data_IF_131656065158
#
_entry.id   IF_131656065158
#
_cell.length_a   1.000
_cell.length_b   1.000
_cell.length_c   1.000
_cell.angle_alpha   90.00
_cell.angle_beta   90.00
_cell.angle_gamma   90.00
#
_symmetry.space_group_name_H-M   'P 1'
#
loop_
_entity.id
_entity.type
_entity.pdbx_description
1 polymer ?
#
# COMPACT_ATOMS: atom_id res chain seq x y z
N UNK A 1 -34.91 0.53 -19.65
CA UNK A 1 -35.00 0.28 -17.86
C UNK A 1 -33.74 -0.29 -17.94
N UNK A 2 -32.53 0.14 -16.96
CA UNK A 2 -31.39 -0.52 -16.56
C UNK A 2 -31.55 -1.43 -15.20
N UNK A 3 -31.23 -2.88 -15.68
CA UNK A 3 -31.26 -3.60 -14.46
C UNK A 3 -30.30 -3.35 -13.99
N UNK A 4 -30.49 -2.70 -12.45
CA UNK A 4 -29.72 -2.38 -11.46
C UNK A 4 -29.54 -3.47 -10.19
N UNK A 5 -29.51 -4.81 -10.74
CA UNK A 5 -29.05 -6.12 -9.70
C UNK A 5 -27.80 -6.10 -9.82
N UNK A 6 -27.00 -5.43 -10.43
CA UNK A 6 -25.77 -6.56 -10.11
C UNK A 6 -24.70 -5.30 -9.39
N UNK A 7 -25.58 -3.76 -9.27
CA UNK A 7 -24.67 -2.99 -8.21
C UNK A 7 -24.96 -3.05 -6.71
N UNK A 8 -25.87 -4.06 -6.43
CA UNK A 8 -26.40 -4.31 -4.97
C UNK A 8 -25.20 -5.08 -4.18
N UNK A 9 -24.37 -4.73 -3.55
CA UNK A 9 -23.74 -4.94 -2.51
C UNK A 9 -24.55 -6.20 -1.39
N UNK A 10 -24.48 -7.88 -1.58
CA UNK A 10 -25.16 -8.38 -0.72
C UNK A 10 -25.90 -9.46 -1.54
N UNK A 11 -26.07 -10.17 -2.43
CA UNK A 11 -26.69 -11.61 -2.49
C UNK A 11 -25.28 -11.91 -2.56
N UNK A 12 -25.60 -12.75 -1.56
CA UNK A 12 -24.59 -14.61 -1.78
C UNK A 12 -24.35 -15.60 -2.63
N UNK A 13 -23.84 -15.42 -3.40
CA UNK A 13 -23.72 -16.50 -3.84
C UNK A 13 -23.78 -17.79 -3.65
N UNK A 14 -24.68 -18.72 -3.26
CA UNK A 14 -25.05 -20.09 -2.68
C UNK A 14 -23.60 -21.22 -3.42
N UNK A 15 -22.27 -20.77 -3.05
CA UNK A 15 -21.60 -21.59 -3.24
C UNK A 15 -21.37 -22.73 -2.95
N UNK A 16 -21.88 -23.99 -3.18
CA UNK A 16 -22.04 -24.98 -2.60
C UNK A 16 -20.63 -25.69 -1.85
N UNK A 17 -19.91 -25.65 -0.94
CA UNK A 17 -18.89 -26.06 -0.87
C UNK A 17 -18.72 -27.60 -1.68
N UNK A 18 -17.09 -28.07 -2.22
CA UNK A 18 -17.22 -29.40 -2.68
C UNK A 18 -17.59 -30.59 -1.44
N UNK A 19 -17.96 -31.30 -2.16
CA UNK A 19 -18.68 -32.36 -1.22
C UNK A 19 -17.62 -33.10 -0.04
N UNK A 20 -16.40 -33.24 -0.15
CA UNK A 20 -15.28 -33.64 0.53
C UNK A 20 -14.91 -32.41 1.58
N UNK A 21 -14.96 -31.64 1.23
CA UNK A 21 -14.61 -30.21 2.01
C UNK A 21 -16.13 -30.33 3.27
N UNK A 22 -17.56 -30.15 3.08
CA UNK A 22 -18.60 -31.05 3.94
C UNK A 22 -18.16 -31.96 4.61
N UNK A 23 -17.66 -32.85 4.22
CA UNK A 23 -17.33 -34.49 5.24
C UNK A 23 -16.47 -34.38 6.30
N UNK A 24 -15.58 -33.43 6.18
CA UNK A 24 -14.26 -33.03 6.69
C UNK A 24 -14.68 -31.91 7.97
N UNK A 25 -15.76 -31.61 7.28
CA UNK A 25 -16.35 -30.45 8.59
C UNK A 25 -16.80 -31.33 9.43
N UNK A 26 -18.23 -32.06 8.89
CA UNK A 26 -18.86 -33.03 9.61
C UNK A 26 -18.20 -33.51 10.35
N UNK A 27 -17.04 -34.15 10.23
CA UNK A 27 -15.95 -35.41 11.32
C UNK A 27 -15.58 -33.97 11.81
N UNK A 28 -15.71 -33.09 12.03
CA UNK A 28 -14.94 -31.87 13.23
C UNK A 28 -13.20 -31.41 12.67
N UNK A 29 -13.63 -31.53 11.42
CA UNK A 29 -12.10 -31.15 10.99
C UNK A 29 -12.15 -29.66 10.32
N UNK A 30 -12.06 -28.64 11.47
CA UNK A 30 -11.87 -27.49 11.34
C UNK A 30 -10.82 -26.26 10.40
N UNK A 31 -9.41 -27.30 10.04
CA UNK A 31 -8.40 -26.95 9.25
C UNK A 31 -8.77 -26.80 7.85
N UNK A 32 -9.57 -27.92 7.63
CA UNK A 32 -10.12 -28.00 5.93
C UNK A 32 -10.26 -26.44 5.32
N UNK A 33 -10.74 -25.50 5.96
CA UNK A 33 -11.50 -24.27 5.66
C UNK A 33 -9.59 -23.24 5.91
N UNK A 34 -9.07 -23.42 6.47
CA UNK A 34 -7.23 -22.72 6.50
C UNK A 34 -6.45 -23.06 5.32
N UNK A 35 -6.11 -21.78 4.58
CA UNK A 35 -5.16 -22.18 3.56
C UNK A 35 -3.98 -23.02 4.23
N UNK A 36 -3.59 -24.00 2.82
CA UNK A 36 -2.79 -24.64 3.29
C UNK A 36 -1.34 -23.71 3.33
N UNK A 37 -0.58 -24.05 4.07
CA UNK A 37 0.94 -22.96 3.70
C UNK A 37 1.31 -22.52 2.87
N UNK A 38 1.34 -24.06 1.92
CA UNK A 38 2.08 -23.76 0.43
C UNK A 38 1.58 -23.46 -0.13
N UNK A 39 -0.20 -22.84 0.09
CA UNK A 39 -1.07 -22.10 -0.57
C UNK A 39 -1.39 -21.06 -0.36
N UNK A 40 -0.93 -20.42 1.34
CA UNK A 40 -1.12 -19.42 0.96
C UNK A 40 -0.37 -17.83 0.78
N UNK A 41 -0.91 -17.76 -0.71
CA UNK A 41 -0.49 -16.54 -1.51
C UNK A 41 -0.82 -15.16 -0.09
N UNK A 42 0.08 -14.88 0.46
CA UNK A 42 0.15 -13.59 0.92
C UNK A 42 0.06 -12.49 -0.14
N UNK A 43 -1.07 -11.79 0.10
CA UNK A 43 -1.68 -11.15 -1.00
C UNK A 43 -1.00 -9.44 -0.68
N UNK A 44 0.14 -9.24 -1.30
CA UNK A 44 0.98 -7.86 -1.19
C UNK A 44 0.36 -7.05 -0.23
N UNK A 45 -0.12 -6.51 1.09
CA UNK A 45 -0.55 -5.29 1.55
C UNK A 45 0.03 -3.94 1.18
N UNK A 46 -0.82 -3.12 1.00
CA UNK A 46 -0.67 -1.61 0.68
C UNK A 46 -1.18 -0.44 1.27
N UNK A 47 -0.54 0.45 1.81
CA UNK A 47 -1.39 1.69 2.03
C UNK A 47 -1.89 2.36 1.03
N UNK A 48 -2.99 2.69 1.29
CA UNK A 48 -3.89 3.07 0.69
C UNK A 48 -4.70 4.45 1.44
N UNK A 49 -4.70 5.34 0.47
CA UNK A 49 -5.03 6.83 0.52
C UNK A 49 -6.57 7.27 0.35
N UNK A 50 -7.22 8.02 1.55
CA UNK A 50 -8.60 8.32 1.15
C UNK A 50 -8.33 9.66 1.24
N UNK A 51 -8.14 10.72 0.34
CA UNK A 51 -7.42 12.01 1.08
C UNK A 51 -8.98 12.84 1.57
N UNK A 52 -10.18 12.34 1.09
CA UNK A 52 -11.25 13.18 1.66
C UNK A 52 -11.67 13.08 2.99
N UNK A 53 -10.77 11.56 3.93
CA UNK A 53 -10.96 11.87 5.07
C UNK A 53 -9.76 12.69 6.03
N UNK A 54 -8.49 12.95 5.55
CA UNK A 54 -7.12 13.68 5.48
C UNK A 54 -7.86 15.40 6.13
N UNK A 55 -7.30 15.43 7.44
CA UNK A 55 -7.95 16.76 7.65
C UNK A 55 -6.27 17.37 8.08
N UNK A 56 -5.28 16.60 7.66
CA UNK A 56 -3.92 17.82 7.29
C UNK A 56 -3.07 17.84 9.02
N UNK A 57 -3.39 16.77 9.68
CA UNK A 57 -3.05 16.92 11.14
C UNK A 57 -1.14 16.51 11.22
N UNK A 58 -0.78 15.85 10.11
CA UNK A 58 0.85 15.34 10.17
C UNK A 58 1.15 14.63 10.66
N UNK A 59 0.29 14.04 11.76
CA UNK A 59 0.82 12.81 12.58
C UNK A 59 1.58 11.36 11.93
N UNK A 60 1.02 11.27 10.76
CA UNK A 60 2.00 10.11 9.98
C UNK A 60 2.92 10.70 9.82
N UNK A 61 3.45 12.04 9.37
CA UNK A 61 4.65 12.35 9.17
C UNK A 61 5.86 12.46 10.64
N UNK A 62 5.49 12.73 11.42
CA UNK A 62 5.65 12.95 12.95
C UNK A 62 6.26 10.93 13.15
N UNK A 63 5.08 10.37 13.05
CA UNK A 63 5.15 8.85 13.47
C UNK A 63 6.62 8.40 12.92
N UNK A 64 6.14 8.78 11.25
CA UNK A 64 7.44 7.77 9.93
C UNK A 64 8.55 8.31 10.32
N UNK A 65 8.68 10.00 10.87
CA UNK A 65 10.30 10.37 11.25
C UNK A 65 10.81 10.00 12.63
N UNK A 66 9.90 9.98 13.18
CA UNK A 66 10.37 9.06 14.87
C UNK A 66 10.62 7.94 14.70
N UNK A 67 9.93 6.75 13.66
CA UNK A 67 10.60 5.44 13.70
C UNK A 67 11.11 5.16 13.10
N UNK A 68 11.78 5.99 12.00
CA UNK A 68 13.11 6.17 11.19
C UNK A 68 14.56 6.21 11.91
N UNK A 69 14.22 7.54 12.69
CA UNK A 69 15.12 8.40 12.86
C UNK A 69 15.17 8.33 14.12
N UNK A 70 14.75 8.17 15.06
CA UNK A 70 14.72 8.36 16.65
C UNK A 70 14.36 9.57 17.48
N UNK A 71 14.09 10.71 16.10
CA UNK A 71 13.59 11.93 16.16
C UNK A 71 12.73 12.44 15.21
N UNK A 72 12.03 13.97 15.61
CA UNK A 72 10.72 14.12 14.56
C UNK A 72 11.20 15.16 13.62
N UNK A 73 11.78 14.90 12.62
CA UNK A 73 11.75 15.60 11.79
C UNK A 73 10.87 15.41 10.11
N UNK A 74 10.15 16.25 9.90
CA UNK A 74 9.32 15.83 9.04
C UNK A 74 9.48 16.35 7.63
N UNK A 75 10.82 16.60 7.57
CA UNK A 75 11.54 16.71 6.42
C UNK A 75 12.31 15.54 5.92
N UNK A 76 13.00 14.50 6.60
CA UNK A 76 12.71 13.23 6.67
C UNK A 76 11.80 12.65 6.47
N UNK A 77 10.95 12.46 6.73
CA UNK A 77 10.22 11.55 6.78
C UNK A 77 9.54 10.80 5.49
N UNK A 78 9.05 9.72 5.08
CA UNK A 78 8.70 9.10 3.97
C UNK A 78 7.45 9.12 3.35
N UNK A 79 6.46 9.57 3.92
CA UNK A 79 5.28 10.02 3.70
C UNK A 79 5.52 11.38 4.03
N UNK A 80 4.65 12.64 2.97
CA UNK A 80 4.04 13.59 2.92
C UNK A 80 2.65 14.42 3.05
N UNK A 81 2.13 15.41 3.67
CA UNK A 81 1.19 15.77 3.56
C UNK A 81 0.94 16.90 2.61
N UNK A 82 0.63 16.46 1.43
CA UNK A 82 0.40 17.71 0.50
C UNK A 82 -0.69 18.78 0.78
N UNK A 83 -0.63 19.68 0.87
CA UNK A 83 -1.70 21.11 0.95
C UNK A 83 -2.06 21.48 -0.09
N UNK A 84 -3.42 21.24 -0.29
CA UNK A 84 -3.27 21.79 -1.71
C UNK A 84 -4.23 23.25 -2.17
N UNK A 85 -3.81 24.27 -2.58
CA UNK A 85 -3.75 25.59 -2.93
C UNK A 85 -4.43 26.33 -1.35
N UNK A 86 -5.74 26.09 -1.39
CA UNK A 86 -6.42 26.66 -0.12
C UNK A 86 -6.30 26.50 1.18
N UNK A 87 -5.87 25.28 1.54
CA UNK A 87 -5.16 24.06 2.55
C UNK A 87 -6.96 23.50 2.92
N UNK A 88 -7.47 23.55 2.18
CA UNK A 88 -8.71 23.25 2.38
C UNK A 88 -8.64 21.50 1.84
N UNK A 89 -7.97 20.57 1.20
CA UNK A 89 -7.66 19.66 0.61
C UNK A 89 -6.35 18.67 1.32
N UNK A 90 -6.01 17.74 1.91
CA UNK A 90 -4.86 17.60 2.17
C UNK A 90 -5.07 16.39 1.46
N UNK A 91 -3.75 16.00 0.70
CA UNK A 91 -3.18 14.78 0.12
C UNK A 91 -2.01 14.20 0.82
N UNK A 92 -2.21 12.68 1.50
CA UNK A 92 -0.91 12.19 2.19
C UNK A 92 -0.74 11.65 0.78
N UNK A 93 0.89 11.76 0.24
CA UNK A 93 1.45 11.06 -0.57
C UNK A 93 2.85 10.53 0.38
N UNK A 94 2.80 8.86 -0.05
CA UNK A 94 3.75 7.97 0.05
C UNK A 94 4.23 7.08 -1.14
N UNK A 95 5.28 6.35 -1.07
CA UNK A 95 6.06 5.21 -2.39
C UNK A 95 4.32 4.12 -2.73
N UNK A 96 3.97 3.80 -3.97
CA UNK A 96 3.33 2.98 -4.05
C UNK A 96 3.30 1.71 -4.09
N UNK A 97 4.78 1.70 -3.88
CA UNK A 97 4.95 0.13 -3.72
C UNK A 97 4.86 -0.72 -5.72
N UNK A 98 5.21 -0.24 -6.12
CA UNK A 98 4.66 0.10 -8.03
C UNK A 98 5.30 -1.51 -7.86
N UNK A 99 4.26 -2.41 -8.71
CA UNK A 99 5.08 -3.78 -9.31
C UNK A 99 6.55 -3.78 -10.09
N UNK A 100 5.16 -2.41 -11.62
CA UNK A 100 6.81 -1.94 -12.50
C UNK A 100 7.55 -0.92 -12.27
N UNK A 101 8.11 -0.89 -11.49
CA UNK A 101 9.09 0.08 -10.26
C UNK A 101 9.94 0.84 -11.47
N UNK A 102 9.46 2.05 -11.91
CA UNK A 102 10.47 2.93 -12.13
C UNK A 102 12.29 3.25 -11.96
N UNK A 103 11.51 3.39 -10.63
CA UNK A 103 13.16 3.62 -10.00
C UNK A 103 13.99 2.32 -9.52
N UNK A 104 13.58 0.94 -9.56
CA UNK A 104 14.42 0.34 -10.22
C UNK A 104 15.18 0.06 -11.32
N UNK A 105 13.92 0.13 -12.72
CA UNK A 105 14.80 0.05 -14.14
C UNK A 105 16.18 1.44 -14.16
N UNK A 106 15.76 2.76 -13.73
CA UNK A 106 16.65 3.39 -13.67
C UNK A 106 17.98 3.54 -12.91
N UNK A 107 17.99 2.46 -12.03
CA UNK A 107 19.03 2.56 -10.67
C UNK A 107 20.24 1.86 -11.63
N UNK A 108 21.53 2.65 -12.22
CA UNK A 108 22.61 2.91 -12.76
C UNK A 108 23.41 1.28 -11.71
N UNK A 109 22.51 1.17 -10.49
CA UNK A 109 23.75 0.50 -9.34
C UNK A 109 22.63 -1.08 -9.10
N UNK A 110 21.79 -0.87 -9.48
CA UNK A 110 20.83 -2.27 -9.18
C UNK A 110 20.69 -2.35 -7.62
N UNK A 111 20.84 -1.00 -7.01
CA UNK A 111 20.11 -0.68 -5.36
C UNK A 111 19.42 -1.04 -5.13
N UNK A 112 18.13 -0.66 -5.77
CA UNK A 112 16.58 -0.55 -5.91
C UNK A 112 16.61 -2.40 -6.25
N UNK A 113 16.09 -3.12 -5.12
CA UNK A 113 15.50 -4.47 -5.44
C UNK A 113 14.50 -4.68 -5.10
N UNK A 114 13.98 -5.71 -5.67
CA UNK A 114 13.11 -6.46 -5.09
C UNK A 114 13.14 -7.24 -4.09
N UNK A 115 11.97 -7.41 -2.76
CA UNK A 115 11.82 -8.05 -2.13
C UNK A 115 10.70 -8.84 -2.04
N UNK A 116 10.84 -10.64 -1.87
CA UNK A 116 10.17 -11.05 -2.36
C UNK A 116 8.91 -11.44 -1.15
N UNK A 117 9.60 -11.65 -0.14
CA UNK A 117 9.04 -11.89 1.01
C UNK A 117 7.73 -10.79 1.30
N UNK A 118 7.97 -9.39 1.07
CA UNK A 118 7.27 -8.03 1.22
C UNK A 118 6.45 -7.60 0.06
N UNK A 119 6.46 -8.46 -1.16
CA UNK A 119 6.40 -7.89 -2.44
C UNK A 119 6.29 -6.26 -2.64
N UNK A 120 7.62 -5.78 -2.61
CA UNK A 120 7.86 -4.47 -2.39
C UNK A 120 9.28 -4.36 -3.06
N UNK A 121 9.99 -3.27 -3.66
CA UNK A 121 11.08 -2.84 -3.54
C UNK A 121 11.46 -1.96 -2.47
N UNK A 122 13.15 -2.37 -2.02
CA UNK A 122 13.73 -1.70 -1.08
C UNK A 122 14.85 -1.60 -1.39
N UNK A 123 15.82 -0.72 -0.34
CA UNK A 123 17.40 0.03 -1.41
C UNK A 123 18.27 -0.55 -0.44
N UNK A 124 18.93 -1.32 -1.45
CA UNK A 124 20.26 -1.82 -0.54
C UNK A 124 20.93 -0.31 -0.15
N UNK A 125 21.62 -0.16 0.77
CA UNK A 125 22.20 0.75 0.94
C UNK A 125 23.57 0.10 0.89
N UNK A 126 24.37 -0.61 0.55
CA UNK A 126 25.35 -1.19 0.16
C UNK A 126 26.27 -1.05 -1.05
N UNK A 127 24.98 -0.76 -2.03
CA UNK A 127 24.86 -0.76 -3.25
C UNK A 127 24.52 0.90 -3.91
N UNK A 128 23.81 1.78 -2.93
CA UNK A 128 23.68 2.62 -3.20
C UNK A 128 25.03 3.41 -3.14
N UNK A 129 24.76 4.70 -4.70
CA UNK A 129 26.04 5.72 -4.66
C UNK A 129 24.91 6.66 -4.26
N UNK A 130 23.40 6.97 -4.24
CA UNK A 130 23.08 8.42 -3.82
C UNK A 130 22.96 9.35 -4.85
N UNK A 131 22.88 8.66 -6.29
CA UNK A 131 23.01 9.68 -7.39
C UNK A 131 21.74 10.15 -7.99
N UNK A 132 20.48 9.80 -6.98
CA UNK A 132 19.31 10.56 -6.86
C UNK A 132 18.68 10.34 -8.48
N UNK A 133 19.04 9.31 -8.70
CA UNK A 133 18.34 8.95 -10.42
C UNK A 133 16.90 8.47 -10.62
N UNK A 134 16.85 7.53 -9.19
CA UNK A 134 15.66 7.09 -8.69
C UNK A 134 14.81 8.22 -8.60
N UNK A 135 15.03 9.23 -7.81
CA UNK A 135 13.73 10.55 -7.16
C UNK A 135 13.67 11.01 -8.40
N UNK A 136 13.92 11.29 -9.46
CA UNK A 136 13.69 12.18 -10.95
C UNK A 136 13.13 10.90 -11.53
N UNK A 137 12.60 9.62 -11.37
CA UNK A 137 12.21 8.41 -12.11
C UNK A 137 11.18 8.29 -11.47
N UNK A 138 10.74 8.55 -10.46
CA UNK A 138 9.38 8.59 -9.58
C UNK A 138 8.08 9.42 -9.74
N UNK A 139 7.17 8.63 -10.80
CA UNK A 139 6.06 9.74 -10.76
C UNK A 139 5.45 10.38 -9.80
N UNK A 140 5.45 9.74 -8.59
CA UNK A 140 4.74 10.45 -7.27
C UNK A 140 5.71 11.11 -6.48
N UNK A 141 7.00 11.44 -6.88
CA UNK A 141 7.87 12.13 -6.07
C UNK A 141 8.13 11.51 -4.61
N UNK A 142 7.83 9.98 -4.16
CA UNK A 142 7.83 9.37 -2.90
C UNK A 142 9.67 8.70 -2.48
N UNK A 143 10.00 9.32 -3.28
CA UNK A 143 11.66 9.04 -2.80
C UNK A 143 12.28 10.44 -2.80
N UNK A 144 12.53 10.47 -1.18
CA UNK A 144 13.51 11.63 -0.79
C UNK A 144 15.13 11.59 -0.53
N UNK A 145 15.54 12.79 -0.41
CA UNK A 145 17.25 12.64 0.30
C UNK A 145 17.26 13.37 1.20
N UNK A 146 17.98 12.39 2.17
CA UNK A 146 18.71 12.96 3.27
C UNK A 146 19.80 13.31 3.22
N UNK A 147 19.82 15.05 3.27
CA UNK A 147 20.75 16.17 2.98
C UNK A 147 22.19 15.94 4.28
N UNK A 148 21.67 15.54 5.05
CA UNK A 148 23.09 14.93 6.48
C UNK A 148 23.33 13.73 6.82
N UNK A 149 22.56 12.77 6.36
CA UNK A 149 22.81 11.69 5.95
C UNK A 149 23.85 11.13 4.39
N UNK A 150 23.34 11.65 3.71
CA UNK A 150 23.87 12.14 2.16
C UNK A 150 23.32 10.98 1.55
N UNK A 151 22.44 10.11 1.90
CA UNK A 151 21.60 8.72 1.44
C UNK A 151 20.16 9.47 0.94
N UNK A 152 19.92 8.56 -0.10
CA UNK A 152 18.26 8.44 -0.36
C UNK A 152 17.35 7.62 0.53
N UNK A 153 15.72 7.96 0.47
CA UNK A 153 15.21 7.15 1.63
C UNK A 153 13.89 6.76 1.03
N UNK A 154 13.00 5.89 0.76
CA UNK A 154 11.75 6.14 0.56
C UNK A 154 11.26 5.01 1.50
N UNK A 155 9.89 4.92 1.09
CA UNK A 155 8.79 4.19 2.12
C UNK A 155 9.37 2.80 1.74
N UNK A 156 8.92 2.21 2.92
CA UNK A 156 9.73 0.93 3.28
C UNK A 156 8.39 0.03 3.63
N UNK A 157 7.30 0.52 4.20
CA UNK A 157 6.06 0.20 5.48
C UNK A 157 6.72 -0.19 7.11
N UNK A 158 7.39 0.27 7.19
CA UNK A 158 8.01 0.33 8.67
C UNK A 158 7.98 -1.45 8.54
N UNK A 159 8.87 -1.99 7.63
CA UNK A 159 8.50 -3.46 7.92
C UNK A 159 7.33 -4.18 7.88
N UNK A 160 6.54 -3.81 7.28
CA UNK A 160 4.96 -5.05 7.39
C UNK A 160 4.36 -3.67 8.58
N UNK A 161 4.81 -3.22 9.28
CA UNK A 161 4.01 -2.65 10.65
C UNK A 161 4.15 -1.16 10.20
N UNK A 162 3.24 -0.56 9.42
CA UNK A 162 3.39 1.06 8.39
C UNK A 162 2.70 2.05 9.85
N UNK A 163 3.58 2.64 10.76
CA UNK A 163 3.11 3.54 11.67
C UNK A 163 2.54 4.63 11.19
N UNK A 164 2.65 5.08 9.99
CA UNK A 164 1.64 6.19 9.58
C UNK A 164 0.37 6.06 9.59
N UNK A 165 -0.32 4.50 9.17
CA UNK A 165 -1.47 4.30 9.18
C UNK A 165 -2.38 4.06 11.04
N UNK A 166 -1.33 3.73 11.70
CA UNK A 166 -1.16 2.93 13.29
C UNK A 166 -1.87 4.38 13.73
N UNK A 167 -1.32 5.85 13.59
CA UNK A 167 -1.37 7.47 13.96
C UNK A 167 -2.53 7.97 13.33
N UNK A 168 -3.56 7.31 12.18
CA UNK A 168 -3.81 8.11 11.21
C UNK A 168 -5.49 7.68 11.56
N UNK A 169 -5.94 9.20 13.13
CA UNK A 169 -6.95 9.02 13.27
C UNK A 169 -8.45 9.26 12.17
N UNK A 170 -8.22 9.48 11.49
CA UNK A 170 -9.45 10.41 10.11
C UNK A 170 -9.27 9.17 9.85
N UNK A 171 -8.57 7.92 9.77
CA UNK A 171 -8.68 7.00 8.87
C UNK A 171 -8.17 7.35 7.13
N UNK A 172 -7.47 8.24 6.85
CA UNK A 172 -7.29 8.54 5.38
C UNK A 172 -6.40 7.73 5.06
N UNK A 173 -5.53 7.15 5.91
CA UNK A 173 -4.67 5.82 5.43
C UNK A 173 -5.01 4.54 6.32
N UNK A 174 -4.75 3.36 4.97
CA UNK A 174 -5.17 2.13 5.54
C UNK A 174 -3.90 1.25 4.93
N UNK A 175 -3.80 0.34 5.42
CA UNK A 175 -3.29 -1.03 5.73
C UNK A 175 -4.28 -2.53 4.93
N UNK A 176 -4.30 -2.23 3.80
CA UNK A 176 -5.21 -3.25 3.03
C UNK A 176 -4.72 -4.04 1.50
N UNK A 177 -5.24 -5.22 1.53
CA UNK A 177 -4.71 -5.75 0.86
C UNK A 177 -4.54 -5.58 -0.69
N UNK A 178 -3.66 -5.58 -1.44
CA UNK A 178 -3.52 -5.04 -3.02
C UNK A 178 -4.74 -5.74 -3.54
N UNK A 179 -4.82 -7.26 -3.63
CA UNK A 179 -5.52 -7.75 -4.60
C UNK A 179 -7.30 -7.53 -4.24
N UNK A 180 -7.47 -7.45 -2.64
CA UNK A 180 -8.80 -6.82 -2.66
C UNK A 180 -9.26 -5.38 -3.11
N UNK A 181 -7.92 -4.36 -3.85
CA UNK A 181 -8.51 -3.19 -3.75
C UNK A 181 -8.57 -3.54 -5.47
N UNK A 182 -7.62 -4.05 -5.72
CA UNK A 182 -8.22 -4.26 -7.61
C UNK A 182 -9.20 -4.70 -8.58
N UNK A 183 -9.83 -5.73 -7.57
CA UNK A 183 -11.33 -6.22 -7.52
C UNK A 183 -12.35 -5.54 -7.34
N UNK A 184 -11.96 -4.35 -5.82
CA UNK A 184 -12.73 -3.51 -5.80
C UNK A 184 -12.82 -2.56 -6.75
N UNK A 185 -11.78 -1.56 -6.91
CA UNK A 185 -11.90 -0.75 -8.13
C UNK A 185 -12.34 -1.93 -9.81
N UNK A 186 -12.43 -2.26 -9.78
CA UNK A 186 -12.90 -3.37 -11.08
C UNK A 186 -14.32 -3.31 -11.07
N UNK A 187 -14.92 -3.93 -10.17
CA UNK A 187 -15.91 -3.39 -9.84
C UNK A 187 -16.76 -2.27 -10.20
N UNK A 188 -15.99 -0.99 -9.34
CA UNK A 188 -16.29 0.06 -9.24
C UNK A 188 -16.06 0.75 -11.07
N UNK A 189 -15.45 0.05 -11.64
CA UNK A 189 -15.41 1.31 -12.68
C UNK A 189 -16.26 0.13 -13.77
N UNK A 190 -16.57 -1.43 -13.73
CA UNK A 190 -17.69 -1.41 -14.07
C UNK A 190 -19.11 -1.45 -13.82
N UNK A 191 -19.30 -0.73 -13.01
CA UNK A 191 -20.93 -0.25 -12.59
C UNK A 191 -21.05 1.30 -12.92
N UNK A 192 -19.91 2.02 -13.15
CA UNK A 192 -19.53 3.33 -13.64
C UNK A 192 -19.81 3.17 -15.14
N UNK A 193 -19.21 2.20 -16.18
CA UNK A 193 -19.09 2.19 -17.49
C UNK A 193 -20.52 1.69 -18.13
N UNK A 194 -21.56 1.13 -16.81
CA UNK A 194 -22.51 0.54 -17.34
C UNK A 194 -23.92 1.74 -17.22
N UNK A 195 -23.98 3.39 -16.50
CA UNK A 195 -24.35 4.16 -16.44
C UNK A 195 -24.51 5.51 -18.39
N UNK A 196 -23.21 5.09 -18.79
CA UNK A 196 -23.34 5.44 -19.89
C UNK A 196 -23.64 4.90 -21.47
#
# INVERSE_FOLDING_TARGET
MIDTRFCKAGQETKSSLPEDIVERLKNGDFNVLAPRPEEAHVSPKVITIHPQKCNGCRLCEIACSLFHLGDIDTSRSRIRVIAWHTGDVFLPNCCQQCADAPCMAVCPKEAMVWNDDWGRVMVDYDRCVSCRACMAACPYAAIGFDEIRQVIFKCDVCNGNPQCVHFCEPGALRWDDADMLQTANIRKSACLRRKY
#
